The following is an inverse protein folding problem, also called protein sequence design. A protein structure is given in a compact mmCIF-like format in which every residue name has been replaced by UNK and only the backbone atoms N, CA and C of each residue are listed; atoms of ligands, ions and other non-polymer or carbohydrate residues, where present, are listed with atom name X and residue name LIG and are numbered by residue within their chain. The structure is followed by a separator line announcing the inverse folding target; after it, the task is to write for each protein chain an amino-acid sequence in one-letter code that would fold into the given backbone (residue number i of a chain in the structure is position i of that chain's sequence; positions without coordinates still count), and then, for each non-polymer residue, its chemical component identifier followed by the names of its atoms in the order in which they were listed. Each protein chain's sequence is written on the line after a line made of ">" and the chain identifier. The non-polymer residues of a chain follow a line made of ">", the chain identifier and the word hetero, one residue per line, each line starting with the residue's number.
data_IF_992131303961
#
_entry.id   IF_992131303961
#
_cell.length_a   1.000
_cell.length_b   1.000
_cell.length_c   1.000
_cell.angle_alpha   90.00
_cell.angle_beta   90.00
_cell.angle_gamma   90.00
#
_symmetry.space_group_name_H-M   'P 1'
#
loop_
_entity.id
_entity.type
_entity.pdbx_description
1 polymer ?
#
# COMPACT_ATOMS: atom_id res chain seq x y z
N UNK A 1 -12.02 -5.79 -0.15
CA UNK A 1 -13.51 -6.01 -0.99
C UNK A 1 -14.16 -4.79 0.05
N UNK A 2 -14.55 -3.66 -1.13
CA UNK A 2 -15.17 -2.23 0.02
C UNK A 2 -16.35 -2.02 -0.69
N UNK A 3 -17.44 -1.77 -0.22
CA UNK A 3 -18.87 -1.50 -0.36
C UNK A 3 -19.41 -2.43 -0.33
N UNK A 4 -19.51 -3.47 0.79
CA UNK A 4 -19.61 -4.47 1.30
C UNK A 4 -21.66 -3.87 1.84
N UNK A 5 -22.07 -2.80 1.34
CA UNK A 5 -23.38 -2.20 2.38
C UNK A 5 -23.79 -2.22 1.07
N UNK A 6 -23.70 -2.53 0.14
CA UNK A 6 -24.23 -1.58 -1.58
C UNK A 6 -25.35 -3.13 -2.20
N UNK A 7 -26.26 -2.91 -2.71
CA UNK A 7 -26.73 -3.61 -3.37
C UNK A 7 -25.94 -4.84 -4.21
N UNK A 8 -26.07 -6.01 -3.83
CA UNK A 8 -25.45 -7.48 -5.13
C UNK A 8 -23.80 -7.18 -4.50
N UNK A 9 -23.47 -7.05 -3.41
CA UNK A 9 -22.06 -7.16 -2.57
C UNK A 9 -22.07 -8.54 -2.83
N UNK A 10 -21.43 -8.70 -2.57
CA UNK A 10 -21.31 -10.64 -2.58
C UNK A 10 -19.50 -10.52 -2.10
N UNK A 11 -19.31 -10.87 -1.01
CA UNK A 11 -17.62 -11.64 -0.54
C UNK A 11 -17.26 -12.98 -1.58
N UNK A 12 -17.68 -13.58 -1.56
CA UNK A 12 -16.98 -15.17 -2.12
C UNK A 12 -17.00 -14.62 -3.88
N UNK A 13 -17.88 -13.79 -4.67
CA UNK A 13 -17.64 -13.16 -6.16
C UNK A 13 -16.14 -12.83 -6.16
N UNK A 14 -15.92 -11.68 -5.35
CA UNK A 14 -14.84 -11.16 -5.39
C UNK A 14 -13.54 -11.91 -5.08
N UNK A 15 -13.68 -13.43 -4.04
CA UNK A 15 -12.85 -13.58 -3.80
C UNK A 15 -12.75 -14.85 -5.47
N UNK A 16 -13.40 -15.14 -5.74
CA UNK A 16 -13.53 -16.21 -6.91
C UNK A 16 -12.93 -15.10 -8.41
N UNK A 17 -13.40 -13.92 -8.38
CA UNK A 17 -12.91 -13.19 -9.63
C UNK A 17 -11.11 -12.98 -9.71
N UNK A 18 -10.76 -12.63 -8.16
CA UNK A 18 -9.78 -12.85 -7.78
C UNK A 18 -8.56 -13.76 -8.00
N UNK A 19 -8.88 -14.69 -7.99
CA UNK A 19 -8.70 -16.14 -8.33
C UNK A 19 -8.56 -16.65 -9.36
N UNK A 20 -9.69 -16.32 -10.00
CA UNK A 20 -10.05 -16.76 -11.75
C UNK A 20 -9.58 -15.93 -13.12
N UNK A 21 -9.53 -14.30 -12.33
CA UNK A 21 -9.28 -13.45 -13.35
C UNK A 21 -7.61 -12.98 -13.24
N UNK A 22 -7.36 -12.92 -12.16
CA UNK A 22 -5.77 -12.51 -12.10
C UNK A 22 -5.10 -13.22 -11.48
N UNK A 23 -5.47 -14.78 -11.17
CA UNK A 23 -4.63 -15.91 -10.87
C UNK A 23 -3.58 -15.94 -9.74
N UNK A 24 -4.12 -15.15 -8.33
CA UNK A 24 -3.69 -15.13 -7.44
C UNK A 24 -3.95 -15.30 -6.21
N UNK A 25 -3.52 -15.61 -5.40
CA UNK A 25 -3.90 -16.87 -3.96
C UNK A 25 -4.16 -15.83 -3.58
N UNK A 26 -5.72 -15.71 -3.31
CA UNK A 26 -6.71 -14.92 -2.56
C UNK A 26 -6.61 -15.12 -1.54
N UNK A 27 -6.24 -14.77 -0.18
CA UNK A 27 -6.38 -15.06 1.25
C UNK A 27 -7.06 -14.53 2.12
N UNK A 28 -8.64 -14.75 2.26
CA UNK A 28 -9.28 -14.13 3.00
C UNK A 28 -8.98 -14.28 4.40
N UNK A 29 -8.49 -13.07 5.44
CA UNK A 29 -8.21 -12.92 6.19
C UNK A 29 -9.52 -12.53 7.51
N UNK A 30 -10.21 -11.91 6.16
CA UNK A 30 -11.74 -11.65 7.21
C UNK A 30 -13.03 -12.06 6.10
N UNK A 31 -14.03 -11.91 7.06
CA UNK A 31 -15.58 -12.71 6.40
C UNK A 31 -16.42 -11.67 7.23
N UNK A 32 -17.18 -11.06 5.57
CA UNK A 32 -18.58 -10.27 6.36
C UNK A 32 -19.49 -11.04 7.22
N UNK A 33 -20.31 -10.54 8.02
CA UNK A 33 -21.33 -11.01 8.90
C UNK A 33 -22.53 -9.84 8.49
N UNK A 34 -23.35 -10.72 7.11
CA UNK A 34 -24.30 -9.83 6.37
C UNK A 34 -23.30 -9.37 5.11
N UNK A 35 -24.64 -8.50 4.33
CA UNK A 35 -24.04 -8.21 3.07
C UNK A 35 -25.40 -6.98 2.95
N UNK A 36 -25.10 -5.93 2.48
CA UNK A 36 -26.00 -4.96 1.81
C UNK A 36 -26.54 -4.40 2.94
N UNK A 37 -27.75 -3.97 3.57
CA UNK A 37 -28.60 -3.47 4.42
C UNK A 37 -27.80 -4.36 5.74
N UNK A 38 -27.88 -5.71 5.54
CA UNK A 38 -27.35 -6.44 6.75
C UNK A 38 -25.85 -6.77 7.15
N UNK A 39 -24.72 -5.77 6.59
CA UNK A 39 -23.37 -6.07 6.74
C UNK A 39 -23.50 -4.82 8.29
N UNK A 40 -23.01 -5.91 8.99
CA UNK A 40 -23.57 -5.59 10.33
C UNK A 40 -21.75 -5.20 11.44
N UNK A 41 -21.12 -6.25 10.71
CA UNK A 41 -20.25 -6.64 11.17
C UNK A 41 -18.61 -7.42 10.62
N UNK A 42 -17.78 -7.70 10.51
CA UNK A 42 -16.67 -8.54 10.16
C UNK A 42 -16.37 -9.58 11.09
N UNK A 43 -15.76 -10.41 10.91
CA UNK A 43 -15.16 -11.58 11.67
C UNK A 43 -13.45 -11.67 10.93
N UNK A 44 -12.62 -11.62 12.06
CA UNK A 44 -11.28 -11.58 11.66
C UNK A 44 -10.84 -13.69 11.71
N UNK A 45 -10.68 -14.00 10.65
CA UNK A 45 -10.27 -15.26 10.46
C UNK A 45 -8.87 -15.39 11.39
N UNK A 46 -8.10 -14.82 11.59
CA UNK A 46 -7.16 -14.49 11.81
C UNK A 46 -6.54 -14.95 13.47
N UNK A 47 -7.61 -14.03 13.83
CA UNK A 47 -7.63 -14.14 15.42
C UNK A 47 -8.73 -14.37 15.97
N UNK A 48 -9.47 -15.18 15.24
CA UNK A 48 -11.45 -15.90 15.54
C UNK A 48 -11.92 -15.28 16.24
N UNK A 49 -12.10 -13.71 16.02
CA UNK A 49 -13.02 -12.56 16.63
C UNK A 49 -13.98 -11.98 16.03
N UNK A 50 -14.89 -11.77 16.21
CA UNK A 50 -15.87 -10.73 15.26
C UNK A 50 -16.54 -9.68 16.02
N UNK A 51 -16.38 -8.84 14.90
CA UNK A 51 -16.39 -7.09 15.16
C UNK A 51 -17.36 -6.63 14.67
N UNK A 52 -18.48 -6.53 15.61
CA UNK A 52 -19.53 -5.59 15.28
C UNK A 52 -19.60 -3.55 15.39
N UNK A 53 -20.21 -3.42 14.42
CA UNK A 53 -20.32 -1.89 14.37
C UNK A 53 -21.60 -1.43 14.66
N UNK A 54 -21.87 -0.82 16.26
CA UNK A 54 -22.83 -0.96 17.42
C UNK A 54 -23.65 0.75 16.88
N UNK A 55 -22.59 1.96 16.22
CA UNK A 55 -23.43 3.09 15.34
C UNK A 55 -23.25 3.18 14.27
N UNK A 56 -23.76 3.86 13.66
CA UNK A 56 -24.08 4.49 12.20
C UNK A 56 -22.39 5.49 11.90
N UNK A 57 -21.96 5.83 12.65
CA UNK A 57 -20.40 6.05 12.53
C UNK A 57 -19.55 4.96 12.12
N UNK A 58 -19.74 4.37 12.47
CA UNK A 58 -19.26 2.97 12.67
C UNK A 58 -17.51 3.17 13.89
N UNK A 59 -17.80 4.03 14.76
CA UNK A 59 -16.66 4.47 15.43
C UNK A 59 -16.30 3.11 16.89
N UNK A 60 -17.93 2.80 17.14
CA UNK A 60 -18.18 1.63 17.99
C UNK A 60 -18.27 0.51 17.80
N UNK A 61 -16.75 -0.08 18.05
CA UNK A 61 -16.89 -1.67 17.88
C UNK A 61 -16.49 -2.58 18.79
N UNK A 62 -18.08 -3.61 18.85
CA UNK A 62 -17.77 -4.46 19.97
C UNK A 62 -17.40 -5.94 19.85
N UNK A 63 -16.23 -6.63 20.23
CA UNK A 63 -15.37 -7.55 19.52
C UNK A 63 -15.87 -8.74 20.53
N UNK A 64 -16.40 -9.44 20.14
CA UNK A 64 -17.39 -10.66 20.84
C UNK A 64 -16.55 -12.47 20.08
N UNK A 65 -17.06 -12.86 20.50
CA UNK A 65 -17.01 -14.83 19.88
C UNK A 65 -17.46 -14.68 18.88
N UNK A 66 -17.05 -15.61 17.49
CA UNK A 66 -17.88 -15.97 16.77
C UNK A 66 -18.93 -16.51 16.63
N UNK A 67 -20.21 -15.58 16.37
CA UNK A 67 -21.83 -16.14 15.99
C UNK A 67 -21.73 -17.66 15.35
N UNK A 68 -22.15 -18.56 16.17
CA UNK A 68 -22.59 -20.09 15.94
C UNK A 68 -22.80 -20.06 14.03
N UNK A 69 -23.43 -19.16 13.75
CA UNK A 69 -24.08 -19.25 12.71
C UNK A 69 -23.15 -19.56 11.48
N UNK A 70 -21.38 -18.51 11.74
CA UNK A 70 -20.74 -18.85 10.54
C UNK A 70 -19.39 -19.69 11.02
N UNK A 71 -19.23 -20.03 12.72
CA UNK A 71 -17.95 -21.46 12.74
C UNK A 71 -17.86 -22.29 11.65
N UNK A 72 -18.99 -22.76 11.07
CA UNK A 72 -18.81 -23.93 10.01
C UNK A 72 -18.21 -23.10 8.79
N UNK A 73 -18.14 -22.22 8.90
CA UNK A 73 -17.75 -21.31 7.44
C UNK A 73 -16.60 -20.30 7.31
N UNK A 74 -16.15 -20.18 9.18
CA UNK A 74 -15.13 -19.46 9.03
C UNK A 74 -14.20 -20.48 9.20
N UNK A 75 -14.39 -22.00 9.75
CA UNK A 75 -13.56 -22.81 10.18
C UNK A 75 -12.95 -23.42 8.54
N UNK A 76 -14.22 -23.79 7.69
CA UNK A 76 -13.58 -23.44 6.41
C UNK A 76 -12.37 -23.01 5.78
N UNK A 77 -12.61 -21.61 5.90
CA UNK A 77 -11.68 -20.41 5.36
C UNK A 77 -10.48 -20.39 6.40
N UNK A 78 -10.25 -20.78 7.23
CA UNK A 78 -9.13 -20.54 8.29
C UNK A 78 -8.30 -21.87 8.02
N UNK A 79 -8.58 -22.88 7.55
CA UNK A 79 -8.31 -24.08 6.92
C UNK A 79 -7.81 -23.64 5.92
N UNK A 80 -8.58 -23.18 5.07
CA UNK A 80 -7.93 -23.10 3.39
C UNK A 80 -6.68 -21.46 3.98
N UNK A 81 -6.51 -20.94 4.50
CA UNK A 81 -5.81 -19.60 4.84
C UNK A 81 -4.51 -20.22 5.27
N UNK A 82 -4.38 -21.13 6.49
CA UNK A 82 -3.44 -21.85 6.93
C UNK A 82 -2.58 -22.68 5.73
N UNK A 83 -3.42 -23.49 4.73
CA UNK A 83 -2.70 -24.32 3.88
C UNK A 83 -1.87 -23.35 3.21
N UNK A 84 -2.41 -21.85 2.69
CA UNK A 84 -2.00 -21.29 1.74
C UNK A 84 -0.78 -20.90 2.14
N UNK A 85 -0.75 -20.41 4.03
CA UNK A 85 0.52 -20.10 4.46
C UNK A 85 1.24 -20.88 4.77
N UNK A 86 1.32 -22.00 4.67
CA UNK A 86 2.08 -23.29 4.42
C UNK A 86 2.95 -23.18 3.38
N UNK A 87 2.27 -23.12 2.70
CA UNK A 87 2.63 -23.01 1.16
C UNK A 87 4.36 -21.73 0.91
N UNK A 88 4.25 -21.33 1.72
CA UNK A 88 5.76 -20.13 1.89
C UNK A 88 6.41 -19.91 3.09
N UNK A 89 5.84 -20.65 3.71
CA UNK A 89 6.74 -20.91 5.07
C UNK A 89 6.65 -22.73 5.78
N UNK A 90 8.22 -22.84 6.09
CA UNK A 90 8.42 -24.23 6.04
C UNK A 90 8.23 -24.74 7.45
N UNK A 91 7.89 -24.35 8.25
CA UNK A 91 7.79 -24.50 10.15
C UNK A 91 6.55 -24.94 10.18
N UNK A 92 5.32 -23.44 9.48
CA UNK A 92 3.74 -23.84 9.00
C UNK A 92 3.55 -25.09 8.73
N UNK A 93 4.33 -25.46 7.79
CA UNK A 93 3.99 -26.37 6.84
C UNK A 93 4.15 -28.07 7.20
N UNK A 94 5.07 -28.05 8.28
CA UNK A 94 5.77 -29.38 9.02
C UNK A 94 4.12 -29.14 9.97
N UNK A 95 3.62 -27.79 10.67
CA UNK A 95 2.75 -27.45 11.46
C UNK A 95 1.28 -28.19 10.74
N UNK A 96 1.09 -27.67 9.86
CA UNK A 96 0.33 -27.98 9.12
C UNK A 96 -0.22 -29.53 9.00
N UNK A 97 1.00 -30.16 8.50
CA UNK A 97 1.46 -32.01 8.22
C UNK A 97 1.17 -32.24 9.55
N UNK A 98 1.59 -32.25 10.57
CA UNK A 98 1.12 -32.94 11.77
C UNK A 98 0.28 -32.87 12.31
N UNK A 99 -1.02 -32.15 11.76
CA UNK A 99 -2.50 -31.56 12.30
C UNK A 99 -2.42 -30.90 13.33
N UNK A 100 -1.36 -29.81 13.88
CA UNK A 100 -1.14 -28.66 14.68
C UNK A 100 -2.05 -27.50 14.12
N UNK A 101 -2.52 -26.83 14.78
CA UNK A 101 -2.91 -25.48 14.85
C UNK A 101 -2.36 -24.60 14.93
N UNK A 102 -1.20 -23.54 13.76
CA UNK A 102 -0.46 -22.25 14.46
C UNK A 102 -0.88 -21.29 15.44
N UNK A 103 0.00 -20.98 16.13
CA UNK A 103 -0.22 -20.00 16.86
C UNK A 103 -0.74 -17.98 15.79
N UNK A 104 -1.77 -17.23 15.97
CA UNK A 104 -1.53 -16.04 15.31
C UNK A 104 -0.70 -15.12 15.38
N UNK A 105 0.28 -14.94 15.93
CA UNK A 105 1.78 -15.32 15.50
C UNK A 105 2.64 -15.42 14.66
N UNK A 106 2.04 -16.99 14.70
CA UNK A 106 2.77 -17.44 13.46
C UNK A 106 2.08 -17.13 12.47
N UNK A 107 1.06 -17.66 11.98
CA UNK A 107 0.00 -17.23 10.86
C UNK A 107 0.48 -15.75 10.34
N UNK A 108 0.25 -14.72 11.22
CA UNK A 108 0.58 -13.77 9.96
C UNK A 108 1.78 -13.45 9.91
N UNK A 109 3.17 -13.98 10.57
CA UNK A 109 4.41 -13.97 10.38
C UNK A 109 4.60 -14.47 9.01
N UNK A 110 3.68 -15.68 8.86
CA UNK A 110 3.83 -16.57 7.55
C UNK A 110 2.65 -15.64 6.32
N UNK A 111 1.77 -14.88 6.86
CA UNK A 111 0.67 -14.49 5.46
C UNK A 111 1.56 -12.82 5.20
N UNK A 112 2.56 -12.06 6.76
CA UNK A 112 3.45 -11.43 6.20
C UNK A 112 4.03 -11.21 5.04
N UNK A 113 5.35 -12.88 5.35
CA UNK A 113 6.00 -13.27 4.13
C UNK A 113 5.50 -13.43 3.01
N UNK A 114 4.96 -14.01 2.66
CA UNK A 114 4.24 -14.61 1.77
C UNK A 114 3.67 -13.17 1.03
N UNK A 115 3.24 -12.28 1.27
CA UNK A 115 2.58 -11.02 1.36
C UNK A 115 3.66 -10.08 0.41
N UNK A 116 4.88 -10.47 1.36
CA UNK A 116 6.03 -9.49 0.59
C UNK A 116 7.16 -9.90 -0.38
N UNK A 117 6.67 -11.42 -0.54
CA UNK A 117 6.64 -11.88 -1.09
C UNK A 117 6.22 -12.04 -2.98
N UNK A 118 4.94 -11.61 -3.02
CA UNK A 118 3.97 -11.13 -3.87
C UNK A 118 3.71 -13.03 -3.92
N UNK A 119 3.25 -13.49 -3.22
CA UNK A 119 2.89 -15.24 -3.08
C UNK A 119 1.31 -15.10 -2.85
N UNK A 120 1.26 -14.54 -1.91
CA UNK A 120 -0.30 -14.37 -0.74
C UNK A 120 -0.34 -13.37 -1.08
N UNK A 121 -1.84 -13.00 -1.64
CA UNK A 121 -2.75 -11.43 -1.32
C UNK A 121 -3.91 -11.47 -0.36
N UNK A 122 -3.65 -10.79 1.38
CA UNK A 122 -4.58 -11.05 1.72
C UNK A 122 -6.08 -9.87 1.82
N UNK A 123 -7.31 -10.49 1.60
CA UNK A 123 -8.27 -10.17 1.26
C UNK A 123 -9.21 -9.74 2.32
N UNK A 124 -9.32 -8.77 2.42
CA UNK A 124 -10.20 -8.07 3.68
C UNK A 124 -11.40 -7.59 3.13
N UNK A 125 -12.50 -7.12 3.84
CA UNK A 125 -13.79 -6.35 3.40
C UNK A 125 -14.45 -5.19 4.43
N UNK A 126 -15.35 -4.92 3.82
CA UNK A 126 -15.72 -2.84 4.59
C UNK A 126 -16.62 -2.43 3.53
N UNK A 127 -16.89 -1.32 4.29
CA UNK A 127 -17.50 -0.40 4.14
C UNK A 127 -16.69 1.10 4.27
N UNK A 128 -16.04 1.78 3.20
CA UNK A 128 -15.07 2.79 3.91
C UNK A 128 -16.66 4.07 3.79
N UNK A 129 -17.44 3.92 3.19
CA UNK A 129 -18.37 4.76 3.47
C UNK A 129 -19.11 4.91 4.61
N UNK A 130 -19.02 3.94 4.90
CA UNK A 130 -20.11 3.41 6.42
C UNK A 130 -18.88 3.03 7.83
N UNK A 131 -17.55 3.48 7.42
CA UNK A 131 -16.47 3.30 8.22
C UNK A 131 -16.88 1.87 8.98
N UNK A 132 -17.13 1.25 8.04
CA UNK A 132 -16.87 -0.20 8.96
C UNK A 132 -15.66 -1.25 8.15
N UNK A 133 -14.92 -1.66 9.05
CA UNK A 133 -13.70 -2.46 8.49
C UNK A 133 -12.58 -1.34 8.28
N UNK A 134 -12.69 -0.20 8.56
CA UNK A 134 -11.70 0.77 8.03
C UNK A 134 -10.34 0.37 9.18
N UNK A 135 -10.68 0.56 10.58
CA UNK A 135 -10.06 0.46 11.72
C UNK A 135 -9.25 -0.97 11.63
N UNK A 136 -9.57 -2.18 11.17
CA UNK A 136 -9.57 -3.24 10.80
C UNK A 136 -8.36 -3.09 9.17
N UNK A 137 -8.70 -2.69 8.26
CA UNK A 137 -7.84 -2.32 7.57
C UNK A 137 -6.51 -1.82 7.60
N UNK A 138 -6.52 -1.07 8.68
CA UNK A 138 -5.02 0.00 9.16
C UNK A 138 -4.23 -1.03 10.02
N UNK A 139 -4.75 -2.00 10.68
CA UNK A 139 -4.43 -2.74 11.50
C UNK A 139 -3.72 -3.72 10.68
N UNK A 140 -4.20 -3.83 9.69
CA UNK A 140 -3.65 -5.22 8.08
C UNK A 140 -2.65 -4.99 8.02
N UNK A 141 -2.74 -3.32 7.17
CA UNK A 141 -1.52 -2.63 6.45
C UNK A 141 -0.06 -3.17 7.40
N UNK A 142 -0.13 -2.53 8.66
CA UNK A 142 0.88 -2.59 9.55
C UNK A 142 0.89 -4.50 9.84
N UNK A 143 0.33 -5.23 10.01
CA UNK A 143 0.47 -6.76 10.08
C UNK A 143 1.22 -7.41 8.83
N UNK A 144 0.62 -7.00 7.42
CA UNK A 144 0.98 -7.67 6.13
C UNK A 144 1.70 -6.81 5.29
N UNK A 145 1.40 -5.93 4.92
CA UNK A 145 2.42 -4.94 4.52
C UNK A 145 4.11 -4.46 4.92
N UNK A 146 4.76 -4.42 3.76
CA UNK A 146 6.26 -4.43 3.97
C UNK A 146 6.54 -3.44 4.30
N UNK A 147 7.55 -2.50 5.09
CA UNK A 147 7.80 -1.19 5.50
C UNK A 147 9.04 -0.83 4.42
N UNK A 148 9.53 -0.03 3.88
CA UNK A 148 10.96 -0.11 3.49
C UNK A 148 12.13 -0.71 3.46
N UNK A 149 12.41 -0.84 4.71
CA UNK A 149 13.51 -1.51 5.32
C UNK A 149 13.40 -3.16 4.54
N UNK A 150 12.15 -3.93 5.01
CA UNK A 150 12.15 -4.76 4.69
C UNK A 150 12.11 -5.58 3.00
N UNK A 151 11.85 -4.49 1.99
CA UNK A 151 11.81 -4.41 0.65
C UNK A 151 13.64 -4.39 -0.07
N UNK A 152 13.83 -4.67 -0.75
CA UNK A 152 15.17 -4.95 -1.70
C UNK A 152 15.09 -3.64 -1.91
N UNK A 153 16.85 -3.08 -1.98
CA UNK A 153 17.29 -2.27 -2.28
C UNK A 153 16.48 -1.84 -4.01
N UNK A 154 16.41 -0.33 -3.86
CA UNK A 154 16.15 0.16 -5.90
C UNK A 154 17.26 -0.13 -6.46
N UNK A 155 17.08 -0.33 -7.67
CA UNK A 155 18.49 -0.18 -8.55
C UNK A 155 17.54 0.84 -9.63
N UNK A 156 19.19 1.25 -9.80
CA UNK A 156 19.00 2.71 -10.71
C UNK A 156 20.11 2.22 -11.88
N UNK A 157 19.90 2.43 -13.18
CA UNK A 157 20.91 2.08 -13.92
C UNK A 157 21.44 3.31 -14.46
N UNK A 158 23.07 3.25 -14.01
CA UNK A 158 23.71 4.41 -14.44
C UNK A 158 24.19 4.87 -15.99
N UNK A 159 23.64 6.16 -16.45
CA UNK A 159 23.73 6.37 -17.58
C UNK A 159 25.10 6.09 -18.64
N UNK A 160 24.87 5.67 -19.90
CA UNK A 160 25.55 4.92 -20.84
C UNK A 160 26.43 3.86 -20.19
N UNK A 161 25.44 2.69 -19.35
CA UNK A 161 26.27 1.97 -18.99
C UNK A 161 25.21 0.69 -19.00
N UNK A 162 25.69 -0.65 -18.70
CA UNK A 162 25.00 -1.62 -18.17
C UNK A 162 25.06 -1.59 -16.27
N UNK A 163 25.63 -0.91 -15.71
CA UNK A 163 26.03 -1.11 -14.31
C UNK A 163 24.74 -0.38 -13.86
N UNK A 164 24.46 -0.69 -12.84
CA UNK A 164 23.56 -0.84 -11.98
C UNK A 164 23.98 -0.63 -10.24
N UNK A 165 23.27 0.67 -9.68
CA UNK A 165 23.52 1.08 -8.38
C UNK A 165 22.37 0.91 -7.43
N UNK A 166 22.74 0.15 -6.36
CA UNK A 166 21.72 -0.05 -5.35
C UNK A 166 21.99 0.97 -4.53
N UNK A 167 20.17 1.56 -4.03
CA UNK A 167 19.63 2.63 -3.20
C UNK A 167 19.22 1.88 -2.18
N UNK A 168 19.77 1.17 -1.07
CA UNK A 168 19.48 0.87 0.18
C UNK A 168 18.18 2.04 1.12
N UNK A 169 17.31 1.70 1.59
CA UNK A 169 16.69 2.81 2.42
C UNK A 169 17.35 3.06 3.69
N UNK A 170 18.13 4.08 3.46
CA UNK A 170 19.11 4.18 4.25
C UNK A 170 19.06 6.09 4.25
N UNK A 171 18.33 6.51 5.15
CA UNK A 171 18.55 8.36 5.11
C UNK A 171 19.50 9.13 4.67
N UNK A 172 21.24 8.11 5.21
CA UNK A 172 22.64 8.70 5.54
C UNK A 172 23.56 8.60 4.07
N UNK A 173 22.27 7.57 3.21
CA UNK A 173 22.71 7.36 1.67
C UNK A 173 22.76 8.13 0.90
N UNK A 174 23.51 7.99 -0.36
CA UNK A 174 23.52 9.41 -1.62
C UNK A 174 21.85 9.20 -1.74
N UNK A 175 20.98 9.96 -2.53
CA UNK A 175 19.69 10.58 -2.46
C UNK A 175 19.63 9.82 -3.60
N UNK A 176 18.61 9.14 -2.96
CA UNK A 176 17.67 8.86 -4.73
C UNK A 176 16.08 8.52 -4.92
N UNK A 177 15.38 9.39 -5.22
CA UNK A 177 13.82 9.84 -4.99
C UNK A 177 13.31 9.74 -7.06
N UNK A 178 12.11 9.60 -6.53
CA UNK A 178 10.92 9.22 -8.18
C UNK A 178 10.26 10.27 -7.55
N UNK A 179 10.09 11.31 -8.75
CA UNK A 179 9.03 11.92 -8.49
C UNK A 179 7.40 11.24 -9.59
N UNK A 180 6.50 10.46 -8.68
CA UNK A 180 5.76 9.95 -9.39
C UNK A 180 4.57 10.39 -9.56
N UNK A 181 4.06 11.61 -9.07
CA UNK A 181 3.15 12.26 -9.64
C UNK A 181 3.21 13.57 -9.36
N UNK A 182 2.43 14.84 -10.17
CA UNK A 182 2.21 16.25 -10.58
C UNK A 182 1.01 16.81 -10.44
N UNK A 183 0.50 17.89 -9.64
CA UNK A 183 -0.39 18.02 -9.49
C UNK A 183 -0.05 19.46 -9.74
N UNK A 184 -1.46 20.26 -9.82
CA UNK A 184 -1.34 21.72 -10.16
C UNK A 184 -2.25 22.07 -8.73
N UNK A 185 -2.04 22.93 -7.77
CA UNK A 185 -2.76 23.73 -6.63
C UNK A 185 -2.91 24.99 -7.31
N UNK A 186 -4.46 25.35 -6.82
CA UNK A 186 -4.53 26.92 -7.05
C UNK A 186 -3.63 27.48 -6.36
N UNK A 187 -3.52 27.33 -4.70
CA UNK A 187 -2.41 28.19 -4.20
C UNK A 187 -1.01 28.15 -3.86
N UNK A 188 -0.75 27.17 -4.39
CA UNK A 188 1.38 26.61 -4.12
C UNK A 188 1.19 26.45 -5.46
N UNK A 189 0.69 25.97 -6.70
CA UNK A 189 0.97 26.27 -8.27
C UNK A 189 1.41 24.50 -7.89
N UNK A 190 2.91 24.30 -8.51
CA UNK A 190 2.86 23.12 -9.03
C UNK A 190 3.14 22.03 -7.81
N UNK A 191 2.55 21.03 -7.61
CA UNK A 191 3.22 20.19 -6.53
C UNK A 191 4.18 19.01 -7.27
N UNK A 192 5.33 18.52 -7.08
CA UNK A 192 5.26 17.27 -7.34
C UNK A 192 5.83 16.43 -6.13
N UNK A 193 4.69 15.51 -6.38
CA UNK A 193 5.03 14.09 -5.52
C UNK A 193 6.56 13.25 -5.37
N UNK A 194 7.05 12.70 -4.76
CA UNK A 194 8.28 12.59 -4.80
C UNK A 194 7.98 11.12 -3.61
N UNK A 195 8.80 10.26 -3.80
CA UNK A 195 9.29 8.78 -2.83
C UNK A 195 10.61 8.36 -2.80
N UNK A 196 11.16 9.22 -1.65
CA UNK A 196 12.19 9.13 -1.48
C UNK A 196 13.16 7.72 -0.78
N UNK A 197 13.84 7.06 -1.60
CA UNK A 197 14.34 5.67 -1.87
C UNK A 197 15.73 5.69 -1.07
N UNK A 198 16.42 6.81 -1.27
CA UNK A 198 17.39 6.56 -0.21
C UNK A 198 18.03 8.30 0.04
N UNK A 199 19.11 7.75 1.07
CA UNK A 199 18.94 9.35 1.40
C UNK A 199 18.16 10.38 1.68
N UNK A 200 18.17 11.68 2.02
CA UNK A 200 17.84 12.91 2.69
C UNK A 200 17.45 14.10 1.79
N UNK A 201 15.93 14.34 1.14
CA UNK A 201 16.10 15.22 0.27
C UNK A 201 15.63 16.72 1.66
N UNK A 202 16.49 17.47 1.55
CA UNK A 202 16.18 18.63 2.00
C UNK A 202 15.83 20.22 1.79
N UNK A 203 14.88 20.68 2.05
CA UNK A 203 14.32 21.81 1.90
C UNK A 203 15.37 23.25 1.54
N UNK A 204 15.25 23.71 0.20
CA UNK A 204 16.09 24.54 0.21
C UNK A 204 17.52 23.70 -0.73
N UNK A 205 17.77 22.99 -0.90
CA UNK A 205 18.58 22.16 -1.23
C UNK A 205 18.45 22.42 -2.96
N UNK A 206 19.68 21.35 -3.24
CA UNK A 206 19.46 21.93 -4.67
C UNK A 206 19.72 19.68 -5.01
N UNK A 207 18.79 19.44 -6.29
CA UNK A 207 19.03 17.92 -6.70
C UNK A 207 19.27 18.02 -8.16
N UNK A 208 19.78 16.95 -8.42
CA UNK A 208 19.93 16.69 -10.22
C UNK A 208 18.54 15.64 -10.65
N UNK A 209 17.99 16.39 -12.06
CA UNK A 209 16.95 15.86 -12.55
C UNK A 209 17.83 14.98 -13.54
N UNK A 210 18.05 13.83 -13.01
CA UNK A 210 18.89 12.80 -13.72
C UNK A 210 17.72 12.65 -15.30
N UNK A 211 16.94 12.59 -15.52
CA UNK A 211 15.70 12.34 -17.03
C UNK A 211 15.62 13.42 -17.48
N UNK A 212 16.09 14.70 -17.37
CA UNK A 212 16.15 15.57 -17.63
C UNK A 212 17.61 16.42 -17.80
N UNK A 213 18.22 15.73 -17.20
CA UNK A 213 19.51 16.05 -17.34
C UNK A 213 19.81 17.63 -16.77
N UNK A 214 19.09 18.05 -15.58
CA UNK A 214 19.13 19.94 -14.95
C UNK A 214 19.29 19.46 -13.57
N UNK A 215 19.88 20.86 -13.25
CA UNK A 215 19.78 20.85 -11.73
C UNK A 215 18.69 22.03 -11.55
N UNK A 216 17.52 21.22 -10.38
CA UNK A 216 17.05 22.14 -10.17
C UNK A 216 16.90 22.33 -8.38
N UNK A 217 16.04 23.31 -7.74
CA UNK A 217 16.18 23.83 -6.28
C UNK A 217 14.90 23.27 -5.97
N UNK A 218 15.24 22.89 -4.76
CA UNK A 218 14.06 22.20 -3.62
C UNK A 218 13.32 23.46 -3.33
N UNK A 219 12.49 23.91 -3.25
CA UNK A 219 11.58 24.78 -2.42
C UNK A 219 11.18 24.17 -1.28
N UNK A 220 10.04 24.81 -1.47
CA UNK A 220 9.37 23.83 0.23
C UNK A 220 8.82 22.29 0.37
N UNK A 221 8.98 21.67 1.29
CA UNK A 221 8.80 20.05 1.08
C UNK A 221 7.55 20.21 2.02
N UNK A 222 6.27 19.19 2.20
CA UNK A 222 5.37 18.86 2.70
C UNK A 222 4.70 17.84 2.67
N UNK A 223 4.39 17.18 3.67
CA UNK A 223 3.70 16.62 4.46
C UNK A 223 2.37 16.44 4.01
N UNK A 224 1.42 14.98 3.32
CA UNK A 224 0.47 15.48 3.15
C UNK A 224 -0.50 14.24 3.49
N UNK A 225 -1.72 14.74 4.37
CA UNK A 225 -2.71 14.22 5.29
C UNK A 225 -3.86 14.24 5.08
N UNK A 226 -4.24 13.31 3.83
CA UNK A 226 -5.45 13.99 3.07
C UNK A 226 -6.01 15.24 2.31
N UNK A 227 -6.68 16.59 3.32
CA UNK A 227 -6.44 18.09 2.46
C UNK A 227 -5.25 18.77 3.52
N UNK A 228 -4.89 18.11 4.21
CA UNK A 228 -4.08 19.20 5.40
C UNK A 228 -3.14 18.80 4.68
N UNK A 229 -1.82 20.30 4.94
CA UNK A 229 -0.46 20.10 4.39
C UNK A 229 0.33 20.22 6.19
N UNK A 230 1.24 20.09 6.10
CA UNK A 230 2.30 20.33 7.05
C UNK A 230 3.81 19.94 6.27
N UNK A 231 4.16 21.76 6.45
CA UNK A 231 5.58 22.23 5.85
C UNK A 231 6.91 21.15 6.79
N UNK A 232 8.03 20.73 6.24
CA UNK A 232 8.64 19.97 6.86
C UNK A 232 9.99 20.54 5.93
N UNK A 233 11.30 20.22 7.18
CA UNK A 233 12.53 20.50 6.47
C UNK A 233 13.04 20.06 5.92
N UNK A 234 12.52 18.59 5.95
CA UNK A 234 13.45 17.58 5.14
C UNK A 234 12.33 16.20 4.75
N UNK A 235 12.46 14.99 4.25
CA UNK A 235 12.14 13.91 4.12
C UNK A 235 13.40 12.94 3.93
N UNK A 236 13.29 11.82 4.48
CA UNK A 236 14.10 10.71 4.27
C UNK A 236 13.92 9.26 3.89
N UNK A 237 14.41 8.20 3.67
CA UNK A 237 14.60 7.36 2.97
C UNK A 237 12.98 6.65 3.26
N UNK A 238 12.38 6.07 2.30
CA UNK A 238 11.14 5.46 2.63
C UNK A 238 10.20 6.19 2.71
N UNK A 239 10.06 7.86 3.05
CA UNK A 239 8.70 8.59 3.07
C UNK A 239 8.69 9.06 1.78
N UNK A 240 7.36 9.35 1.72
CA UNK A 240 6.71 9.86 0.96
C UNK A 240 6.05 11.99 1.14
N UNK A 241 6.20 12.53 -0.06
CA UNK A 241 5.98 13.66 0.30
C UNK A 241 5.68 14.61 -0.71
N UNK A 242 5.09 16.31 -1.00
CA UNK A 242 5.36 17.10 -1.81
C UNK A 242 6.67 17.96 -2.13
N UNK A 243 7.07 18.46 -3.02
CA UNK A 243 7.95 19.29 -3.61
C UNK A 243 7.39 20.33 -3.89
N UNK A 244 7.53 21.70 -3.64
CA UNK A 244 7.55 22.79 -4.28
C UNK A 244 8.77 24.05 -4.68
N UNK A 245 8.51 23.99 -6.05
CA UNK A 245 9.44 24.31 -6.68
C UNK A 245 10.43 24.31 -7.88
N UNK A 246 10.21 22.57 -7.93
CA UNK A 246 10.75 21.85 -9.02
C UNK A 246 10.42 22.64 -10.40
N UNK A 247 10.56 22.85 -11.17
CA UNK A 247 10.26 23.40 -12.88
C UNK A 247 10.14 22.51 -13.84
N UNK A 248 11.10 21.67 -13.94
CA UNK A 248 11.20 21.03 -15.25
C UNK A 248 10.80 18.92 -14.40
N UNK A 249 10.86 18.75 -13.35
CA UNK A 249 10.75 17.18 -12.59
C UNK A 249 9.17 17.07 -13.29
N UNK A 250 9.09 15.74 -14.22
CA UNK A 250 7.85 15.38 -14.44
C UNK A 250 7.62 13.80 -13.96
N UNK A 251 6.66 13.39 -14.25
CA UNK A 251 6.32 12.29 -13.64
C UNK A 251 7.00 11.16 -14.51
N UNK A 252 7.50 10.13 -13.59
CA UNK A 252 8.85 9.25 -13.65
C UNK A 252 9.88 9.72 -14.00
N UNK A 253 10.31 10.81 -13.74
CA UNK A 253 11.64 11.53 -13.45
C UNK A 253 12.15 11.46 -12.10
N UNK A 254 13.66 10.95 -12.26
CA UNK A 254 14.33 10.41 -11.20
C UNK A 254 15.56 12.12 -10.58
N UNK A 255 15.39 11.94 -9.63
CA UNK A 255 15.83 12.89 -8.44
C UNK A 255 16.86 12.58 -7.73
N UNK A 256 18.46 12.82 -8.16
CA UNK A 256 19.47 12.83 -6.92
C UNK A 256 19.92 13.84 -6.20
N UNK A 257 21.29 13.96 -5.68
CA UNK A 257 21.79 15.00 -5.05
C UNK A 257 22.96 15.29 -5.91
N UNK A 258 23.43 16.69 -6.14
CA UNK A 258 23.40 17.70 -7.04
C UNK A 258 24.92 16.82 -6.50
N UNK A 259 25.63 16.69 -7.58
CA UNK A 259 27.21 15.92 -7.81
C UNK A 259 27.35 14.68 -7.86
N UNK A 260 26.02 13.81 -7.65
CA UNK A 260 26.01 12.30 -7.56
C UNK A 260 25.83 11.61 -9.02
N UNK A 261 26.99 10.47 -9.28
CA UNK A 261 26.68 9.34 -10.61
C UNK A 261 25.45 9.65 -10.76
N UNK A 262 25.44 10.03 -12.26
CA UNK A 262 23.97 10.06 -13.22
C UNK A 262 22.99 8.54 -13.09
N UNK A 263 21.98 8.85 -12.04
CA UNK A 263 21.66 7.30 -12.57
C UNK A 263 19.86 7.17 -12.34
N UNK A 264 19.73 6.55 -13.45
CA UNK A 264 18.04 6.51 -13.79
C UNK A 264 17.71 5.63 -12.72
N UNK A 265 16.39 5.63 -11.89
CA UNK A 265 15.69 5.08 -11.57
C UNK A 265 14.59 4.28 -12.32
N UNK A 266 13.89 3.25 -12.16
CA UNK A 266 13.21 2.20 -12.96
C UNK A 266 11.68 3.40 -13.06
N UNK A 267 11.65 3.53 -13.85
CA UNK A 267 10.42 4.87 -14.25
C UNK A 267 8.98 3.56 -14.59
N UNK A 268 7.96 4.26 -14.04
CA UNK A 268 6.47 3.73 -14.24
C UNK A 268 6.08 4.44 -15.61
N UNK A 269 6.20 4.05 -16.31
CA UNK A 269 5.74 4.38 -17.87
C UNK A 269 4.29 4.96 -17.85
N UNK A 270 3.32 5.92 -17.40
CA UNK A 270 2.45 5.80 -17.65
C UNK A 270 2.02 6.72 -19.17
N UNK A 271 1.25 6.07 -19.98
CA UNK A 271 0.86 6.59 -21.08
C UNK A 271 -0.03 7.75 -20.96
N UNK A 272 0.63 9.32 -21.15
CA UNK A 272 0.61 10.45 -21.18
C UNK A 272 -0.87 10.85 -21.96
N UNK A 273 -1.58 9.92 -22.63
CA UNK A 273 -2.43 9.85 -23.88
C UNK A 273 -4.13 10.31 -23.58
N UNK A 274 -4.31 10.08 -21.77
CA UNK A 274 -5.66 10.11 -20.91
C UNK A 274 -5.41 11.53 -20.06
N UNK A 275 -4.72 12.05 -19.97
CA UNK A 275 -4.85 13.05 -19.23
C UNK A 275 -5.44 14.05 -19.91
N UNK A 276 -5.56 14.36 -20.83
CA UNK A 276 -6.26 15.29 -22.10
C UNK A 276 -7.72 15.66 -21.72
N UNK A 277 -8.57 14.48 -21.74
CA UNK A 277 -10.00 14.38 -22.00
C UNK A 277 -11.26 14.86 -20.53
N UNK A 278 -10.33 14.95 -19.14
CA UNK A 278 -10.81 15.33 -17.76
C UNK A 278 -10.96 16.73 -17.46
N UNK A 279 -11.36 17.35 -18.46
CA UNK A 279 -11.46 18.84 -18.37
C UNK A 279 -13.25 18.59 -18.45
N UNK A 280 -13.83 18.79 -16.96
CA UNK A 280 -15.01 18.35 -16.95
C UNK A 280 -15.75 19.60 -17.43
N UNK A 281 -16.97 19.75 -18.13
CA UNK A 281 -17.32 21.03 -18.38
C UNK A 281 -17.99 21.19 -17.31
N UNK A 282 -18.26 21.77 -16.23
CA UNK A 282 -19.09 22.52 -15.36
C UNK A 282 -19.14 23.68 -15.85
N UNK A 283 -20.40 23.48 -16.62
CA UNK A 283 -20.80 25.26 -17.56
C UNK A 283 -22.58 24.67 -16.59
N UNK A 284 -22.64 25.77 -16.08
CA UNK A 284 -24.37 25.76 -15.33
C UNK A 284 -24.84 24.90 -14.05
#
# INVERSE_FOLDING_TARGET
>A
SNKMDKTGASFELVLNDIKERLGAVAAPVQYPMGAENEFKGIIDIVRQRAHFYTNDLGTDIEETDIPAEYLDKVAEMRAQLIEAAAEVDEDLMMMYLEGEEPSVEQLVAALRKGTIEKRIFPVLCGSALKNKGVQLLLDAVIDYLPSPLEVPAIKGKVEDSEDTIEFPADPEGKLAALAFKIMADPYVGRLTFVRIYSGTLQSGSYVYNASKEKRERVGRLLKMHANKREEVTELKAGELGAVIGLKDAGTGNTLIGDGDDKVLLESIDRSEEHTSELQSPYVI
#
